data_IF_583667894770
#
_entry.id   IF_583667894770
#
_cell.length_a   1.000
_cell.length_b   1.000
_cell.length_c   1.000
_cell.angle_alpha   90.00
_cell.angle_beta   90.00
_cell.angle_gamma   90.00
#
_symmetry.space_group_name_H-M   'P 1'
#
loop_
_entity.id
_entity.type
_entity.pdbx_description
1 polymer ?
#
# COMPACT_ATOMS: atom_id res chain seq x y z
N UNK A 1 -19.15 -27.70 -22.61
CA UNK A 1 -18.62 -26.81 -22.05
C UNK A 1 -17.13 -26.76 -21.88
N UNK A 2 -15.84 -26.18 -22.16
CA UNK A 2 -14.34 -26.24 -21.87
C UNK A 2 -14.31 -25.76 -20.59
N UNK A 3 -14.11 -26.74 -19.39
CA UNK A 3 -12.94 -26.35 -18.13
C UNK A 3 -12.13 -25.24 -18.52
N UNK A 4 -12.11 -24.33 -17.48
CA UNK A 4 -11.16 -23.35 -17.43
C UNK A 4 -9.70 -24.25 -17.05
N UNK A 5 -9.06 -23.48 -17.76
CA UNK A 5 -7.70 -24.31 -17.38
C UNK A 5 -6.85 -23.95 -15.52
N UNK A 6 -6.33 -24.88 -15.22
CA UNK A 6 -5.88 -24.58 -13.77
C UNK A 6 -5.00 -23.51 -13.63
N UNK A 7 -4.96 -22.59 -12.80
CA UNK A 7 -4.36 -21.59 -12.55
C UNK A 7 -2.70 -22.05 -12.60
N UNK A 8 -1.43 -21.07 -12.75
CA UNK A 8 -0.70 -21.38 -12.62
C UNK A 8 0.03 -21.53 -10.89
N UNK A 9 0.94 -21.96 -10.93
CA UNK A 9 1.24 -21.93 -9.63
C UNK A 9 1.38 -20.22 -9.19
N UNK A 10 2.17 -19.52 -9.88
CA UNK A 10 2.39 -18.15 -9.85
C UNK A 10 1.03 -17.38 -9.36
N UNK A 11 0.32 -17.48 -10.35
CA UNK A 11 -0.95 -16.67 -10.44
C UNK A 11 -2.37 -17.51 -8.90
N UNK A 12 -2.51 -19.07 -8.42
CA UNK A 12 -2.12 -18.94 -7.23
C UNK A 12 -1.78 -18.35 -5.88
N UNK A 13 -0.42 -18.36 -5.69
CA UNK A 13 0.41 -17.68 -5.29
C UNK A 13 -0.33 -16.17 -5.03
N UNK A 14 -0.12 -15.58 -6.15
CA UNK A 14 -0.79 -14.17 -6.20
C UNK A 14 -2.26 -13.73 -5.45
N UNK A 15 -3.31 -14.88 -5.84
CA UNK A 15 -4.38 -15.13 -5.33
C UNK A 15 -4.46 -15.06 -3.82
N UNK A 16 -3.29 -15.97 -3.37
CA UNK A 16 -2.81 -16.20 -1.47
C UNK A 16 -2.46 -15.09 -1.32
N UNK A 17 -1.37 -14.17 -1.89
CA UNK A 17 -0.79 -12.81 -1.10
C UNK A 17 -2.23 -12.05 -1.31
N UNK A 18 -2.81 -11.34 -2.35
CA UNK A 18 -3.70 -10.58 -2.79
C UNK A 18 -4.65 -10.72 -1.37
N UNK A 19 -5.14 -11.70 -0.90
CA UNK A 19 -5.85 -11.51 0.69
C UNK A 19 -4.97 -11.85 1.60
N UNK A 20 -3.95 -12.28 1.88
CA UNK A 20 -2.86 -12.37 3.12
C UNK A 20 -2.42 -11.66 3.17
N UNK A 21 -1.85 -10.39 2.66
CA UNK A 21 -1.20 -9.27 2.57
C UNK A 21 -1.64 -8.01 3.12
N UNK A 22 -3.22 -8.08 3.00
CA UNK A 22 -3.74 -7.12 3.44
C UNK A 22 -3.95 -7.56 5.34
N UNK A 23 -4.24 -8.88 5.14
CA UNK A 23 -4.76 -8.73 6.81
C UNK A 23 -3.07 -9.34 7.50
N UNK A 24 -2.32 -9.45 7.00
CA UNK A 24 -0.98 -9.34 7.82
C UNK A 24 -0.61 -8.04 7.97
N UNK A 25 -0.89 -7.37 6.97
CA UNK A 25 -0.41 -5.33 7.15
C UNK A 25 -0.96 -4.88 8.51
N UNK A 26 -2.49 -5.36 8.05
CA UNK A 26 -3.59 -4.65 9.27
C UNK A 26 -2.88 -5.26 11.08
N UNK A 27 -2.74 -6.44 10.92
CA UNK A 27 -2.22 -6.80 11.97
C UNK A 27 -1.07 -6.49 12.70
N UNK A 28 0.04 -6.26 11.80
CA UNK A 28 1.20 -5.39 11.66
C UNK A 28 0.95 -4.62 12.18
N UNK A 29 0.13 -3.30 11.53
CA UNK A 29 -0.09 -2.30 11.58
C UNK A 29 -0.54 -1.58 12.76
N UNK A 30 -1.34 -2.87 13.93
CA UNK A 30 -2.13 -2.50 15.08
C UNK A 30 -1.20 -3.07 15.98
N UNK A 31 -0.12 -4.11 15.78
CA UNK A 31 1.05 -4.11 16.82
C UNK A 31 2.05 -3.50 17.09
N UNK A 32 2.57 -2.89 15.87
CA UNK A 32 3.36 -1.28 15.85
C UNK A 32 2.55 -0.04 17.00
N UNK A 33 1.28 0.01 16.75
CA UNK A 33 0.69 0.79 17.36
C UNK A 33 0.33 0.50 19.07
N UNK A 34 0.29 -0.64 19.11
CA UNK A 34 0.15 -1.25 20.47
C UNK A 34 1.68 -0.81 21.21
N UNK A 35 2.67 -1.32 20.59
CA UNK A 35 3.72 -1.36 21.47
C UNK A 35 4.35 0.01 21.41
N UNK A 36 3.97 0.88 20.60
CA UNK A 36 4.82 2.51 21.09
C UNK A 36 6.03 2.42 20.35
N UNK A 37 5.93 2.18 19.40
CA UNK A 37 7.30 1.90 18.40
C UNK A 37 7.91 3.52 18.23
N UNK A 38 9.16 3.96 18.33
CA UNK A 38 9.32 5.22 17.44
C UNK A 38 9.51 4.84 15.84
N UNK A 39 9.11 5.94 15.13
CA UNK A 39 9.14 5.77 13.69
C UNK A 39 10.40 4.69 13.10
N UNK A 40 11.82 5.09 14.04
CA UNK A 40 12.48 4.23 13.08
C UNK A 40 12.65 2.91 14.20
N UNK A 41 12.48 2.64 14.91
CA UNK A 41 12.34 1.36 16.15
C UNK A 41 11.62 0.63 14.98
N UNK A 42 10.19 1.40 14.55
CA UNK A 42 9.27 0.34 13.45
C UNK A 42 9.72 0.53 12.48
N UNK A 43 10.33 1.16 11.79
CA UNK A 43 11.45 0.47 10.60
C UNK A 43 12.51 -0.11 10.75
N UNK A 44 13.16 -0.27 11.04
CA UNK A 44 14.07 -1.71 12.10
C UNK A 44 13.32 -2.39 12.13
N UNK A 45 12.12 -3.17 12.71
CA UNK A 45 11.59 -4.26 13.09
C UNK A 45 11.05 -4.72 11.56
N UNK A 46 10.07 -3.54 11.14
CA UNK A 46 9.53 -4.36 9.81
C UNK A 46 10.85 -4.81 8.87
N UNK A 47 11.82 -3.90 8.83
CA UNK A 47 13.12 -4.61 8.27
C UNK A 47 13.56 -5.94 8.22
N UNK A 48 13.59 -6.14 9.32
CA UNK A 48 13.99 -7.79 9.89
C UNK A 48 13.10 -8.73 9.93
N UNK A 49 11.70 -8.30 9.87
CA UNK A 49 10.55 -8.91 9.40
C UNK A 49 10.59 -9.35 7.65
N UNK A 50 10.73 -8.34 6.94
CA UNK A 50 10.78 -8.78 5.70
C UNK A 50 12.28 -9.64 5.13
N UNK A 51 12.98 -8.97 5.47
CA UNK A 51 14.47 -10.03 5.65
C UNK A 51 14.06 -11.58 5.91
N UNK A 52 13.11 -12.03 7.03
CA UNK A 52 13.26 -13.03 7.81
C UNK A 52 11.95 -14.39 6.85
N UNK A 53 11.49 -13.38 5.70
CA UNK A 53 10.60 -14.05 5.07
C UNK A 53 11.86 -13.90 3.76
N UNK A 54 12.57 -13.88 3.43
CA UNK A 54 13.25 -14.03 2.16
C UNK A 54 13.30 -12.96 1.35
N UNK A 55 12.59 -11.96 1.33
CA UNK A 55 12.53 -10.98 0.63
C UNK A 55 13.58 -9.23 1.26
N UNK A 56 14.46 -8.89 0.04
CA UNK A 56 14.66 -7.90 0.36
C UNK A 56 14.51 -6.76 -0.35
N UNK A 57 14.11 -5.54 0.75
CA UNK A 57 13.52 -4.14 -0.24
C UNK A 57 14.38 -4.05 -0.92
N UNK A 58 13.94 -3.74 -2.31
CA UNK A 58 15.30 -2.87 -3.99
C UNK A 58 14.99 -1.53 -3.51
N UNK A 59 15.51 -0.61 -3.89
CA UNK A 59 16.39 0.88 -4.25
C UNK A 59 14.53 1.52 -4.48
N UNK A 60 14.00 0.82 -5.48
CA UNK A 60 12.44 1.49 -5.50
C UNK A 60 11.35 0.77 -4.68
N UNK A 61 11.86 -0.04 -3.80
CA UNK A 61 10.72 0.06 -3.17
C UNK A 61 10.45 -1.43 -3.46
N UNK A 62 10.67 -2.41 -4.41
CA UNK A 62 10.40 -3.78 -4.80
C UNK A 62 10.51 -4.66 -3.94
N UNK A 63 9.73 -5.62 -3.47
CA UNK A 63 9.99 -6.71 -2.80
C UNK A 63 10.73 -8.08 -3.56
N UNK A 64 12.36 -8.12 -3.72
CA UNK A 64 13.17 -9.01 -4.25
C UNK A 64 12.78 -10.26 -2.97
N UNK A 65 12.33 -11.39 -3.97
CA UNK A 65 12.51 -12.64 -3.09
C UNK A 65 13.97 -13.29 -3.22
N UNK A 66 14.15 -13.87 -2.78
CA UNK A 66 15.41 -15.08 -2.35
C UNK A 66 15.14 -16.45 -2.33
N UNK A 67 14.47 -16.95 -3.12
CA UNK A 67 14.22 -18.71 -3.08
C UNK A 67 14.68 -18.36 -4.77
N UNK A 68 15.48 -18.42 -4.90
CA UNK A 68 15.60 -19.38 -6.41
C UNK A 68 16.00 -20.94 -6.28
N UNK A 69 15.46 -21.50 -5.76
CA UNK A 69 15.54 -22.94 -5.57
C UNK A 69 16.96 -23.88 -5.69
N UNK A 70 18.02 -22.84 -5.14
CA UNK A 70 19.49 -23.61 -5.75
C UNK A 70 20.19 -23.52 -3.50
N UNK A 71 20.54 -24.75 -3.50
CA UNK A 71 20.88 -24.74 -2.21
C UNK A 71 21.81 -23.67 -1.77
N UNK A 72 21.38 -22.85 -0.63
CA UNK A 72 22.10 -21.93 0.00
C UNK A 72 22.57 -22.29 0.68
N UNK A 73 24.14 -21.54 1.50
CA UNK A 73 25.30 -21.99 2.66
C UNK A 73 25.01 -20.97 3.53
N UNK A 74 25.08 -20.93 4.41
CA UNK A 74 25.65 -20.10 5.92
C UNK A 74 24.40 -19.20 5.75
N UNK A 75 24.58 -18.34 6.61
CA UNK A 75 23.40 -17.71 7.27
C UNK A 75 22.07 -17.29 6.03
N UNK A 76 22.83 -17.28 5.14
CA UNK A 76 21.36 -17.24 3.65
C UNK A 76 20.56 -18.31 3.76
N UNK A 77 20.88 -19.60 4.05
CA UNK A 77 19.95 -20.51 4.62
C UNK A 77 18.80 -20.15 5.74
N UNK A 78 19.13 -20.05 6.41
CA UNK A 78 17.67 -19.65 7.64
C UNK A 78 17.21 -18.25 7.69
N UNK A 79 17.42 -17.70 6.17
CA UNK A 79 16.05 -16.37 6.08
C UNK A 79 15.19 -16.85 4.79
N UNK A 80 14.78 -17.91 4.50
CA UNK A 80 13.87 -18.48 3.37
C UNK A 80 12.29 -18.40 4.19
N UNK A 81 11.68 -17.90 3.45
CA UNK A 81 10.04 -18.46 3.70
C UNK A 81 9.52 -19.96 3.73
N UNK A 82 9.69 -20.54 4.57
CA UNK A 82 9.06 -21.64 4.16
C UNK A 82 7.90 -22.23 4.22
N UNK A 83 6.98 -21.37 4.40
CA UNK A 83 5.28 -20.99 4.23
C UNK A 83 4.92 -19.85 3.33
N UNK A 84 3.73 -20.29 2.73
CA UNK A 84 3.02 -18.82 2.07
C UNK A 84 2.77 -17.72 3.21
N UNK A 85 2.42 -18.18 4.21
CA UNK A 85 2.15 -17.52 5.57
C UNK A 85 3.33 -16.43 6.15
N UNK A 86 4.24 -17.40 5.96
CA UNK A 86 5.26 -16.43 6.19
C UNK A 86 6.11 -15.48 4.92
N UNK A 87 6.03 -15.95 3.81
CA UNK A 87 5.54 -14.59 2.85
C UNK A 87 5.06 -13.81 2.61
N UNK A 88 3.96 -14.17 3.00
CA UNK A 88 2.68 -13.28 2.80
C UNK A 88 3.10 -11.87 4.33
N UNK A 89 3.45 -12.41 5.50
CA UNK A 89 3.89 -11.62 5.89
C UNK A 89 5.23 -10.46 5.94
N UNK A 90 5.86 -11.34 5.27
CA UNK A 90 7.42 -10.72 4.49
C UNK A 90 7.14 -9.51 3.76
N UNK A 91 5.82 -9.85 2.85
CA UNK A 91 5.75 -8.84 1.78
C UNK A 91 4.94 -7.70 2.60
N UNK A 92 3.82 -7.74 3.25
CA UNK A 92 3.27 -7.20 4.34
C UNK A 92 3.96 -6.59 5.12
N UNK A 93 5.24 -6.67 5.44
CA UNK A 93 6.18 -5.97 6.10
C UNK A 93 6.73 -4.85 5.41
N UNK A 94 7.46 -5.28 4.49
CA UNK A 94 7.99 -4.82 3.17
C UNK A 94 6.74 -3.82 2.50
N UNK A 95 5.84 -3.70 2.68
CA UNK A 95 4.92 -2.71 2.27
C UNK A 95 4.46 -1.80 3.13
N UNK A 96 4.47 -2.05 4.50
CA UNK A 96 4.40 -1.16 5.25
C UNK A 96 5.88 -0.19 5.50
N UNK A 97 6.83 -0.90 5.60
CA UNK A 97 8.17 -0.08 5.30
C UNK A 97 8.12 1.07 4.24
N UNK A 98 7.79 0.92 2.90
CA UNK A 98 7.58 1.25 1.71
C UNK A 98 7.39 2.76 2.30
N UNK A 99 6.09 2.36 2.35
CA UNK A 99 4.49 3.51 2.94
C UNK A 99 5.33 4.32 4.13
N UNK A 100 6.10 3.80 5.39
CA UNK A 100 7.47 4.95 6.18
C UNK A 100 8.51 5.53 5.36
N UNK A 101 8.60 4.97 4.61
CA UNK A 101 10.00 5.41 3.55
C UNK A 101 9.40 6.89 2.52
N UNK A 102 8.19 6.57 2.39
CA UNK A 102 7.15 7.79 1.64
C UNK A 102 6.91 6.90 0.01
N UNK A 103 7.03 5.91 0.02
CA UNK A 103 6.58 5.11 -1.00
C UNK A 103 5.37 5.09 -1.33
N UNK A 104 4.60 3.94 -2.18
CA UNK A 104 3.67 4.15 -2.31
C UNK A 104 2.64 2.62 -1.89
N UNK A 105 4.00 1.61 -1.93
CA UNK A 105 4.07 -0.03 -1.84
C UNK A 105 5.36 -0.54 -2.85
N UNK A 106 5.26 -2.33 -2.68
CA UNK A 106 6.22 -2.71 -3.19
C UNK A 106 5.49 -3.54 -4.37
N UNK A 107 6.59 -3.83 -5.13
CA UNK A 107 5.59 -5.02 -5.94
C UNK A 107 6.98 -6.23 -5.79
N UNK A 108 5.82 -7.33 -5.66
CA UNK A 108 6.40 -8.89 -5.20
C UNK A 108 5.23 -9.99 -6.30
N UNK A 109 6.13 -10.81 -6.98
CA UNK A 109 5.78 -11.56 -7.71
C UNK A 109 4.73 -11.44 -8.87
N UNK A 110 4.55 -9.65 -9.50
CA UNK A 110 3.99 -9.37 -10.37
C UNK A 110 3.05 -8.65 -9.60
N UNK A 111 2.54 -8.95 -8.38
CA UNK A 111 1.43 -8.02 -7.78
C UNK A 111 1.84 -7.20 -6.82
N UNK A 112 0.86 -5.78 -7.14
CA UNK A 112 1.33 -4.91 -6.31
C UNK A 112 0.83 -4.63 -4.65
N UNK A 113 1.92 -4.55 -3.71
CA UNK A 113 1.30 -4.62 -2.34
C UNK A 113 1.81 -3.09 -1.46
N UNK A 114 0.49 -2.20 -1.75
CA UNK A 114 0.71 -1.08 -0.46
C UNK A 114 -0.50 -0.26 -0.88
N UNK A 115 -0.28 1.41 -0.49
CA UNK A 115 -1.62 2.24 -0.69
C UNK A 115 -1.55 2.46 -2.45
N UNK A 116 -2.79 1.91 -3.30
CA UNK A 116 -2.77 2.82 -4.10
C UNK A 116 -3.37 3.89 -4.45
N UNK A 117 -2.56 5.03 -4.38
CA UNK A 117 -3.25 6.49 -4.47
C UNK A 117 -4.44 5.90 -5.37
N UNK A 118 -5.88 6.57 -4.37
CA UNK A 118 -6.83 7.11 -5.45
C UNK A 118 -6.58 8.21 -6.09
N UNK A 119 -6.87 7.82 -7.66
CA UNK A 119 -7.26 8.92 -8.26
C UNK A 119 -7.86 9.40 -8.17
N UNK A 120 -8.80 10.81 -7.54
CA UNK A 120 -9.79 11.45 -7.69
C UNK A 120 -11.26 10.90 -8.21
N UNK A 121 -11.82 11.89 -7.28
CA UNK A 121 -13.40 11.53 -7.82
C UNK A 121 -13.17 12.72 -9.20
N UNK A 122 -14.21 12.04 -10.20
CA UNK A 122 -13.95 12.35 -11.60
C UNK A 122 -13.90 14.29 -11.70
N UNK A 123 -12.84 14.31 -12.48
CA UNK A 123 -12.89 15.81 -13.21
C UNK A 123 -14.10 15.54 -14.25
N UNK A 124 -15.25 16.52 -13.56
CA UNK A 124 -16.23 16.53 -13.95
C UNK A 124 -15.53 17.83 -14.91
N UNK A 125 -15.19 18.18 -16.26
CA UNK A 125 -15.22 19.24 -16.72
C UNK A 125 -16.07 20.38 -16.51
N UNK A 126 -15.99 21.25 -15.70
CA UNK A 126 -17.27 22.32 -15.57
C UNK A 126 -17.25 22.66 -16.75
N UNK A 127 -17.60 22.79 -17.79
CA UNK A 127 -18.74 23.08 -19.16
C UNK A 127 -19.02 24.74 -18.36
N UNK A 128 -18.09 25.69 -18.08
CA UNK A 128 -18.38 27.06 -18.41
C UNK A 128 -18.70 27.24 -19.80
N UNK A 129 -20.06 27.17 -19.82
CA UNK A 129 -20.99 27.74 -20.89
C UNK A 129 -21.16 29.49 -20.70
N UNK A 130 -20.43 30.25 -21.11
CA UNK A 130 -20.59 31.38 -20.81
C UNK A 130 -21.18 32.18 -22.26
N UNK A 131 -21.73 32.82 -22.18
CA UNK A 131 -22.84 33.74 -23.10
C UNK A 131 -24.01 33.50 -23.27
N UNK A 132 -25.07 34.02 -22.97
CA UNK A 132 -25.84 35.56 -23.14
C UNK A 132 -26.98 35.34 -22.85
N UNK A 133 -27.42 36.40 -22.45
CA UNK A 133 -28.49 37.48 -22.60
C UNK A 133 -29.55 37.45 -21.11
N UNK A 134 -29.23 38.56 -20.86
CA UNK A 134 -30.04 39.78 -20.51
C UNK A 134 -31.14 39.86 -19.64
N UNK A 135 -31.25 40.65 -18.57
CA UNK A 135 -32.41 41.84 -18.06
C UNK A 135 -32.91 41.31 -16.95
N UNK A 136 -32.25 42.30 -15.71
CA UNK A 136 -33.28 42.85 -14.84
C UNK A 136 -32.96 42.33 -13.11
N UNK A 137 -33.55 43.11 -12.58
CA UNK A 137 -33.65 44.30 -12.05
C UNK A 137 -32.97 44.52 -10.27
N UNK A 138 -32.19 45.70 -10.04
CA UNK A 138 -32.51 46.61 -8.73
C UNK A 138 -32.37 45.24 -7.49
N UNK A 139 -31.70 46.40 -6.46
CA UNK A 139 -30.98 47.20 -6.05
C UNK A 139 -30.51 47.02 -5.02
N UNK A 140 -29.55 48.30 -4.51
CA UNK A 140 -29.18 48.73 -3.26
C UNK A 140 -29.35 47.56 -1.45
N UNK A 141 -27.61 48.04 -1.45
CA UNK A 141 -27.65 47.86 0.37
C UNK A 141 -26.19 47.28 0.70
N UNK A 142 -25.36 48.62 0.85
CA UNK A 142 -23.76 48.59 1.16
C UNK A 142 -24.38 48.15 2.75
N UNK A 143 -22.62 47.52 3.45
CA UNK A 143 -22.18 47.44 4.27
C UNK A 143 -22.35 46.43 5.88
N UNK A 144 -21.24 46.25 6.58
CA UNK A 144 -21.04 45.35 7.10
C UNK A 144 -21.20 44.99 8.85
N UNK A 145 -20.61 44.07 9.68
CA UNK A 145 -20.26 44.47 11.02
C UNK A 145 -21.28 43.87 12.28
N UNK A 146 -21.42 42.88 13.00
CA UNK A 146 -20.30 42.44 14.11
C UNK A 146 -20.88 41.27 14.68
N UNK A 147 -20.00 40.37 15.60
CA UNK A 147 -20.01 39.54 16.42
C UNK A 147 -20.72 39.90 17.37
N UNK A 148 -21.64 39.43 18.36
CA UNK A 148 -21.48 39.57 20.08
C UNK A 148 -20.79 38.21 20.46
N UNK A 149 -19.52 38.53 21.28
CA UNK A 149 -19.28 38.26 22.37
C UNK A 149 -20.48 38.20 24.12
N UNK A 150 -20.73 36.99 24.66
CA UNK A 150 -20.97 36.99 25.87
C UNK A 150 -20.33 35.38 26.37
#
# INVERSE_FOLDING_TARGET
MRQPEPLNAIDELRLFLDFAVPLCGADIAYKLRQWGHSREQAKAWLRGEAERAGGSLGENGDAIQFSDGRPRSGRAQNRVARTASELARGVAAAALLAQLEGKSGVEAFGGFYGVTARPAEADTPRVQDSGDDAVGVAARGTCPVRKPTA
#
